data_IF_972416844433
#
_entry.id   IF_972416844433
#
_cell.length_a   1.000
_cell.length_b   1.000
_cell.length_c   1.000
_cell.angle_alpha   90.00
_cell.angle_beta   90.00
_cell.angle_gamma   90.00
#
_symmetry.space_group_name_H-M   'P 1'
#
loop_
_entity.id
_entity.type
_entity.pdbx_description
1 polymer ?
#
# COMPACT_ATOMS: atom_id res chain seq x y z
N UNK A 1 19.62 -17.21 -12.95
CA UNK A 1 18.06 -17.11 -12.41
C UNK A 1 18.12 -15.83 -13.54
N UNK A 2 16.77 -15.76 -13.76
CA UNK A 2 16.25 -14.81 -15.27
C UNK A 2 15.35 -14.20 -14.74
N UNK A 3 15.04 -12.54 -14.12
CA UNK A 3 14.08 -11.95 -13.76
C UNK A 3 13.48 -11.28 -15.43
N UNK A 4 12.34 -11.14 -15.40
CA UNK A 4 12.19 -10.63 -16.66
C UNK A 4 10.91 -9.56 -16.33
N UNK A 5 11.51 -8.36 -17.08
CA UNK A 5 10.11 -7.04 -16.21
C UNK A 5 8.95 -7.20 -17.52
N UNK A 6 8.37 -6.73 -16.84
CA UNK A 6 6.38 -6.95 -17.47
C UNK A 6 5.69 -5.65 -17.39
N UNK A 7 5.65 -4.77 -18.20
CA UNK A 7 4.83 -3.69 -18.76
C UNK A 7 3.93 -3.74 -17.98
N UNK A 8 2.76 -3.26 -17.24
CA UNK A 8 1.43 -2.60 -17.18
C UNK A 8 0.57 -1.60 -16.95
N UNK A 9 -0.15 -1.97 -16.80
CA UNK A 9 -1.04 0.06 -16.87
C UNK A 9 -1.47 0.24 -15.59
N UNK A 10 -1.74 1.77 -15.21
CA UNK A 10 -2.00 2.15 -13.96
C UNK A 10 -2.88 1.35 -13.43
N UNK A 11 -4.15 0.70 -14.27
CA UNK A 11 -5.15 0.43 -13.13
C UNK A 11 -4.96 -0.98 -13.01
N UNK A 12 -4.16 -1.78 -13.24
CA UNK A 12 -3.17 -3.10 -13.54
C UNK A 12 -2.79 -3.01 -12.09
N UNK A 13 -1.92 -2.10 -12.66
CA UNK A 13 -0.75 -2.19 -11.01
C UNK A 13 -1.99 -1.45 -9.37
N UNK A 14 -2.72 -0.86 -9.34
CA UNK A 14 -3.60 -0.82 -8.19
C UNK A 14 -4.65 -1.88 -8.01
N UNK A 15 -4.75 -2.67 -9.02
CA UNK A 15 -4.92 -4.22 -8.72
C UNK A 15 -4.33 -4.96 -8.21
N UNK A 16 -2.94 -5.06 -8.76
CA UNK A 16 -1.48 -5.84 -8.17
C UNK A 16 -1.83 -5.44 -6.62
N UNK A 17 -1.66 -4.14 -6.21
CA UNK A 17 -1.52 -3.56 -5.26
C UNK A 17 -2.67 -4.44 -3.69
N UNK A 18 -3.66 -4.48 -4.44
CA UNK A 18 -4.98 -5.15 -4.00
C UNK A 18 -5.11 -7.03 -3.86
N UNK A 19 -4.25 -7.19 -4.71
CA UNK A 19 -4.78 -8.53 -5.11
C UNK A 19 -3.21 -9.39 -5.04
N UNK A 20 -2.75 -10.11 -6.10
CA UNK A 20 -1.41 -10.77 -6.47
C UNK A 20 -0.76 -10.65 -7.38
N UNK A 21 0.46 -10.12 -7.37
CA UNK A 21 1.39 -9.74 -8.70
C UNK A 21 1.17 -11.07 -9.39
N UNK A 22 1.34 -12.58 -8.64
CA UNK A 22 1.45 -13.66 -9.82
C UNK A 22 0.13 -14.19 -10.13
N UNK A 23 -0.86 -14.15 -9.87
CA UNK A 23 -2.03 -14.10 -10.49
C UNK A 23 -2.71 -12.87 -11.16
N UNK A 24 -2.26 -11.47 -10.85
CA UNK A 24 -2.51 -10.78 -12.07
C UNK A 24 -1.78 -11.24 -13.30
N UNK A 25 0.00 -11.61 -13.03
CA UNK A 25 0.52 -11.77 -14.30
C UNK A 25 -0.18 -13.45 -15.00
N UNK A 26 -0.73 -14.32 -14.52
CA UNK A 26 -1.69 -14.73 -14.85
C UNK A 26 -2.79 -14.57 -15.70
N UNK A 27 -3.70 -13.76 -15.16
CA UNK A 27 -4.26 -13.15 -16.02
C UNK A 27 -4.05 -12.08 -17.34
N UNK A 28 -2.79 -11.91 -17.10
CA UNK A 28 -2.23 -11.27 -18.21
C UNK A 28 -1.60 -11.83 -19.31
N UNK A 29 -1.06 -13.17 -18.81
CA UNK A 29 -0.39 -14.08 -19.66
C UNK A 29 -1.64 -14.94 -20.62
N UNK A 30 -2.97 -14.60 -20.82
CA UNK A 30 -3.62 -15.22 -20.86
C UNK A 30 -4.01 -14.44 -22.62
N UNK A 31 -3.85 -13.03 -22.52
CA UNK A 31 -3.88 -12.03 -23.38
C UNK A 31 -2.79 -11.62 -23.97
N UNK A 32 -1.66 -12.14 -23.38
CA UNK A 32 -0.57 -11.55 -23.70
C UNK A 32 0.88 -12.83 -23.57
N UNK A 33 1.06 -13.55 -24.45
CA UNK A 33 1.98 -14.73 -24.35
C UNK A 33 2.90 -14.28 -24.10
N UNK A 34 3.78 -15.43 -23.62
CA UNK A 34 5.35 -15.20 -22.88
C UNK A 34 5.81 -13.48 -21.87
N UNK A 35 4.69 -13.04 -21.57
CA UNK A 35 4.35 -12.15 -20.82
C UNK A 35 5.17 -10.30 -21.49
N UNK A 36 5.54 -10.57 -23.09
CA UNK A 36 6.13 -9.48 -23.40
C UNK A 36 5.62 -8.70 -23.69
N UNK A 37 6.21 -6.94 -23.48
CA UNK A 37 5.78 -6.23 -23.17
C UNK A 37 5.06 -5.32 -24.07
N UNK A 38 3.85 -5.27 -24.25
CA UNK A 38 3.38 -4.54 -25.89
C UNK A 38 3.00 -3.09 -25.07
N UNK A 39 3.49 -1.58 -25.48
CA UNK A 39 3.49 -0.28 -25.20
C UNK A 39 2.16 0.14 -25.95
N UNK A 40 1.59 -0.47 -26.98
CA UNK A 40 0.44 -0.24 -27.74
C UNK A 40 -0.94 -1.30 -27.21
N UNK A 41 -0.87 -1.83 -26.44
CA UNK A 41 -1.48 -2.93 -25.30
C UNK A 41 -2.34 -1.84 -24.19
N UNK A 42 -3.76 -2.07 -24.63
CA UNK A 42 -4.64 -1.73 -23.89
C UNK A 42 -4.87 -2.13 -22.37
N UNK A 43 -4.71 -2.14 -21.09
CA UNK A 43 -5.59 -2.53 -19.72
C UNK A 43 -6.34 -4.00 -20.30
N UNK A 44 -5.74 -5.01 -19.57
CA UNK A 44 -6.98 -6.08 -19.40
C UNK A 44 -8.14 -5.92 -18.56
N UNK A 45 -8.61 -4.89 -18.05
CA UNK A 45 -9.32 -4.13 -17.22
C UNK A 45 -9.95 -3.11 -17.76
N UNK A 46 -9.47 -2.85 -19.45
CA UNK A 46 -10.53 -2.04 -20.46
C UNK A 46 -11.57 -2.83 -20.87
N UNK A 47 -11.59 -4.28 -20.74
CA UNK A 47 -12.76 -4.90 -20.77
C UNK A 47 -14.08 -5.22 -19.49
N UNK A 48 -15.05 -4.49 -19.72
CA UNK A 48 -15.99 -4.45 -18.45
C UNK A 48 -16.27 -5.88 -17.73
N UNK A 49 -16.62 -6.44 -18.58
CA UNK A 49 -16.58 -8.05 -18.58
C UNK A 49 -15.49 -9.11 -17.32
N UNK A 50 -14.21 -8.74 -18.18
CA UNK A 50 -13.30 -9.05 -17.52
C UNK A 50 -12.82 -8.23 -16.30
N UNK A 51 -12.81 -7.37 -16.30
CA UNK A 51 -12.37 -6.35 -15.50
C UNK A 51 -13.37 -6.48 -13.48
N UNK A 52 -15.19 -6.70 -14.23
CA UNK A 52 -15.67 -7.49 -13.10
C UNK A 52 -15.51 -8.93 -12.36
N UNK A 53 -15.11 -9.54 -13.60
CA UNK A 53 -14.67 -10.91 -12.47
C UNK A 53 -13.64 -10.94 -12.11
N UNK A 54 -12.28 -9.99 -12.58
CA UNK A 54 -11.02 -10.09 -11.83
C UNK A 54 -11.16 -9.24 -10.65
N UNK A 55 -12.05 -8.04 -10.48
CA UNK A 55 -11.81 -7.64 -9.71
C UNK A 55 -12.94 -8.60 -7.99
N UNK A 56 -13.82 -9.22 -8.75
CA UNK A 56 -14.95 -10.22 -7.70
C UNK A 56 -13.82 -11.12 -7.39
N UNK A 57 -12.60 -11.42 -7.49
CA UNK A 57 -11.47 -12.82 -7.48
C UNK A 57 -10.32 -11.95 -6.73
N UNK A 58 -10.35 -10.93 -7.07
CA UNK A 58 -9.42 -10.13 -5.99
C UNK A 58 -10.23 -10.13 -4.82
N UNK A 59 -11.69 -9.34 -4.63
CA UNK A 59 -12.05 -9.00 -3.11
C UNK A 59 -12.31 -10.54 -2.92
N UNK A 60 -12.68 -11.80 -3.37
CA UNK A 60 -13.04 -12.85 -2.32
C UNK A 60 -11.72 -13.19 -2.06
N UNK A 61 -10.66 -12.93 -2.55
CA UNK A 61 -9.18 -14.47 -2.79
C UNK A 61 -8.76 -13.01 -1.37
N UNK A 62 -8.65 -11.85 -1.62
CA UNK A 62 -7.62 -10.45 -1.27
C UNK A 62 -6.23 -10.84 -1.44
N UNK A 63 -5.17 -9.92 -0.93
CA UNK A 63 -4.17 -9.62 -1.43
C UNK A 63 -3.33 -11.42 -0.78
N UNK A 64 -2.26 -11.61 -1.28
CA UNK A 64 -1.94 -12.41 -1.19
C UNK A 64 -0.13 -12.10 -0.28
N UNK A 65 0.01 -10.73 -0.13
CA UNK A 65 1.30 -10.31 0.50
C UNK A 65 1.03 -9.94 1.39
N UNK A 66 1.49 -9.61 2.49
CA UNK A 66 1.46 -8.89 3.80
C UNK A 66 1.97 -7.75 3.59
N UNK A 67 2.69 -7.26 2.49
CA UNK A 67 3.36 -6.87 2.21
C UNK A 67 3.25 -5.68 0.89
N UNK A 68 3.23 -4.19 1.57
CA UNK A 68 2.52 -3.10 0.36
C UNK A 68 3.68 -2.21 0.32
N UNK A 69 4.69 -2.28 -1.28
CA UNK A 69 5.31 -1.67 -1.48
C UNK A 69 5.38 -0.02 -1.99
N UNK A 70 5.64 0.78 -1.40
CA UNK A 70 5.75 2.34 -1.31
C UNK A 70 6.05 3.24 -1.62
N UNK A 71 6.14 4.08 -2.26
CA UNK A 71 7.23 5.28 -2.67
C UNK A 71 7.99 6.16 -1.53
N UNK A 72 6.97 6.01 -1.13
CA UNK A 72 7.56 7.21 0.78
C UNK A 72 6.95 6.63 1.60
N UNK A 73 7.43 5.57 2.32
CA UNK A 73 7.47 5.46 4.05
C UNK A 73 8.53 5.13 5.20
N UNK A 74 8.90 6.22 5.58
CA UNK A 74 10.26 6.43 6.61
C UNK A 74 9.92 6.20 7.73
N UNK A 75 10.02 5.99 9.43
CA UNK A 75 10.20 6.42 10.04
C UNK A 75 11.33 6.61 11.11
N UNK A 76 11.37 7.00 12.25
CA UNK A 76 12.44 7.42 13.52
C UNK A 76 11.82 7.71 14.65
N UNK A 77 12.95 6.52 15.04
CA UNK A 77 12.49 6.29 16.86
C UNK A 77 13.42 7.47 17.55
N UNK A 78 12.61 8.32 18.43
CA UNK A 78 13.89 9.11 19.48
C UNK A 78 12.89 9.02 20.72
N UNK A 79 13.54 7.97 21.54
CA UNK A 79 13.71 7.14 23.00
C UNK A 79 11.93 7.09 23.07
N UNK A 80 10.50 6.90 23.64
CA UNK A 80 9.38 6.97 23.86
C UNK A 80 8.69 7.24 22.57
N UNK A 81 9.45 8.05 21.18
CA UNK A 81 7.96 8.99 20.61
C UNK A 81 8.91 8.49 19.16
N UNK A 82 7.88 8.07 18.06
CA UNK A 82 7.99 7.23 16.83
C UNK A 82 7.21 8.74 15.96
N UNK A 83 7.99 9.01 14.88
CA UNK A 83 7.80 9.71 14.02
C UNK A 83 7.91 8.99 12.65
N UNK A 84 6.56 8.96 12.14
CA UNK A 84 6.24 8.40 10.52
C UNK A 84 5.79 9.28 9.73
N UNK A 85 7.13 9.08 8.61
CA UNK A 85 6.61 10.08 7.22
C UNK A 85 5.97 9.22 6.38
N UNK A 86 4.97 9.41 5.89
CA UNK A 86 4.08 8.96 4.30
C UNK A 86 4.06 9.63 3.70
N UNK A 87 4.01 8.91 2.45
CA UNK A 87 3.68 9.89 1.29
C UNK A 87 1.95 9.74 1.42
N UNK A 88 1.28 10.81 0.59
CA UNK A 88 0.24 10.82 0.23
C UNK A 88 -0.64 9.46 -0.35
N UNK A 89 0.22 9.01 -1.47
CA UNK A 89 -0.33 7.89 -2.30
C UNK A 89 -0.30 6.40 -1.18
N UNK A 90 0.57 6.79 -0.55
CA UNK A 90 0.94 5.48 0.35
C UNK A 90 0.02 5.31 1.45
N UNK A 91 -0.61 6.71 2.18
CA UNK A 91 -1.81 6.93 2.99
C UNK A 91 -3.23 6.18 1.97
N UNK A 92 -3.60 6.75 0.63
CA UNK A 92 -4.84 5.66 0.66
C UNK A 92 -4.12 4.39 0.93
N UNK A 93 -3.44 3.88 0.38
CA UNK A 93 -3.30 2.02 0.42
C UNK A 93 -3.20 1.42 1.39
N UNK A 94 -2.16 2.47 2.52
CA UNK A 94 -2.81 1.71 4.02
C UNK A 94 -4.37 1.71 4.34
N UNK A 95 -4.72 3.05 4.20
CA UNK A 95 -5.89 3.29 5.26
C UNK A 95 -7.13 2.14 4.66
N UNK A 96 -6.73 1.83 2.97
CA UNK A 96 -7.63 0.61 2.38
C UNK A 96 -7.27 -0.93 3.13
N UNK A 97 -5.76 -0.98 3.80
CA UNK A 97 -5.46 -2.38 4.01
C UNK A 97 -6.08 -2.40 5.35
N UNK A 98 -5.74 -1.19 6.15
CA UNK A 98 -6.17 -1.27 7.93
C UNK A 98 -7.90 -1.36 7.81
N UNK A 99 -8.38 -0.89 6.44
CA UNK A 99 -9.97 -1.50 6.67
C UNK A 99 -10.19 -2.70 6.24
N UNK A 100 -8.99 -3.08 5.28
CA UNK A 100 -9.62 -4.63 4.94
C UNK A 100 -8.76 -5.59 5.08
N UNK A 101 -8.05 -5.52 6.12
CA UNK A 101 -6.80 -6.19 7.09
C UNK A 101 -7.06 -6.31 8.40
N UNK A 102 -6.31 -5.02 9.18
CA UNK A 102 -5.58 -5.37 10.38
C UNK A 102 -7.33 -5.12 11.60
N UNK A 103 -8.39 -4.67 10.53
CA UNK A 103 -9.98 -4.48 11.46
C UNK A 103 -10.63 -5.92 10.89
N UNK A 104 -9.30 -6.89 10.39
CA UNK A 104 -10.27 -8.15 9.90
C UNK A 104 -9.07 -9.31 10.99
N UNK A 105 -8.59 -8.97 11.92
CA UNK A 105 -7.18 -9.23 12.61
C UNK A 105 -6.54 -10.19 11.57
N UNK A 106 -5.68 -9.55 10.25
CA UNK A 106 -4.89 -9.77 9.75
C UNK A 106 -3.77 -8.88 9.72
N UNK A 107 -2.51 -8.41 10.29
CA UNK A 107 -1.31 -7.79 10.04
C UNK A 107 -1.09 -7.64 8.03
N UNK A 108 -0.02 -6.50 8.23
CA UNK A 108 0.07 -6.19 6.88
C UNK A 108 1.47 -5.15 7.22
N UNK A 109 2.39 -5.04 6.01
CA UNK A 109 3.48 -3.85 6.11
C UNK A 109 3.60 -3.42 5.32
N UNK A 110 4.10 -1.70 5.45
CA UNK A 110 4.44 -0.96 4.09
C UNK A 110 5.56 -0.70 3.82
N UNK A 111 6.35 -1.26 2.54
CA UNK A 111 8.03 -1.07 2.80
C UNK A 111 8.40 -0.17 1.58
N UNK A 112 9.30 0.33 1.90
CA UNK A 112 9.83 2.11 1.11
C UNK A 112 11.60 1.41 1.33
N UNK A 113 11.93 1.43 0.31
CA UNK A 113 13.69 0.41 0.19
C UNK A 113 13.86 -0.36 1.00
N UNK A 114 14.76 0.08 2.32
CA UNK A 114 15.20 -0.94 3.47
C UNK A 114 14.62 -0.71 4.69
N UNK A 115 13.31 -0.07 4.31
CA UNK A 115 12.64 0.54 5.95
C UNK A 115 11.39 -0.23 5.87
N UNK A 116 10.48 -0.36 6.69
CA UNK A 116 8.96 -1.17 6.88
C UNK A 116 8.72 -0.04 7.90
N UNK A 117 7.64 -0.10 7.81
CA UNK A 117 6.15 -0.05 8.21
C UNK A 117 4.98 -1.17 8.63
N UNK A 118 5.19 -1.58 9.95
CA UNK A 118 4.23 -3.01 9.84
C UNK A 118 3.28 -2.64 10.72
N UNK A 119 1.82 -3.43 10.69
CA UNK A 119 0.81 -2.78 11.30
C UNK A 119 0.49 -4.22 11.91
N UNK A 120 0.23 -4.19 13.09
CA UNK A 120 -0.33 -5.83 13.60
C UNK A 120 -1.55 -5.34 14.63
N UNK A 121 -2.73 -6.25 14.89
CA UNK A 121 -3.76 -6.47 15.98
C UNK A 121 -3.30 -6.68 16.87
N UNK A 122 -3.21 -5.65 18.31
CA UNK A 122 -3.39 -5.90 19.37
C UNK A 122 -4.29 -5.85 20.43
N UNK A 123 -3.75 -6.45 21.60
CA UNK A 123 -4.95 -5.96 22.74
C UNK A 123 -4.64 -4.47 23.11
N UNK A 124 -3.42 -4.21 23.12
CA UNK A 124 -3.50 -2.90 23.28
C UNK A 124 -2.53 -2.01 22.31
N UNK A 125 -2.43 -0.78 22.59
CA UNK A 125 -2.19 0.14 21.09
C UNK A 125 -0.56 -0.01 21.53
N UNK A 126 0.18 0.16 21.29
CA UNK A 126 1.82 0.30 21.01
C UNK A 126 2.80 0.46 19.96
N UNK A 127 3.96 0.24 20.13
CA UNK A 127 4.60 0.18 18.95
C UNK A 127 6.52 0.06 19.07
N UNK A 128 6.76 -1.07 18.31
CA UNK A 128 8.64 -1.60 18.64
C UNK A 128 9.14 -1.18 17.44
N UNK A 129 9.95 -1.37 17.36
CA UNK A 129 11.10 -1.31 16.15
C UNK A 129 12.40 -2.39 16.52
N UNK A 130 12.33 -2.85 15.06
CA UNK A 130 13.02 -4.81 14.82
C UNK A 130 14.05 -3.95 13.03
N UNK A 131 15.13 -4.04 13.25
CA UNK A 131 15.84 -4.45 12.74
C UNK A 131 15.14 -3.82 10.63
N UNK A 132 15.14 -2.42 10.39
CA UNK A 132 14.34 -1.29 9.49
C UNK A 132 13.06 -1.48 9.75
N UNK A 133 12.01 -2.19 10.32
CA UNK A 133 10.66 -2.02 10.50
C UNK A 133 10.42 -1.27 11.75
N UNK A 134 9.31 -0.76 11.83
CA UNK A 134 8.85 0.23 12.86
C UNK A 134 7.45 -0.64 13.04
N UNK A 135 7.25 -1.36 13.94
CA UNK A 135 5.95 -2.64 14.53
C UNK A 135 4.86 -1.53 14.80
N UNK A 136 3.84 -1.11 14.69
CA UNK A 136 2.46 -0.43 14.98
C UNK A 136 1.14 -1.68 16.12
N UNK A 137 1.32 -2.15 16.70
CA UNK A 137 0.38 -2.72 17.12
C UNK A 137 -0.70 -1.83 17.60
N UNK A 138 -1.69 -2.07 17.05
CA UNK A 138 -3.17 -1.72 17.29
C UNK A 138 -4.20 -2.06 17.27
N UNK A 139 -5.01 -1.28 18.34
CA UNK A 139 -6.20 -2.08 18.86
C UNK A 139 -7.57 -1.48 17.19
N UNK A 140 -8.42 -2.62 17.62
CA UNK A 140 -9.83 -2.23 16.68
C UNK A 140 -10.01 -0.64 16.48
N UNK A 141 -9.94 0.34 18.08
CA UNK A 141 -10.49 1.45 17.66
C UNK A 141 -9.53 2.51 17.64
N UNK A 142 -7.86 2.08 17.90
CA UNK A 142 -7.05 2.74 16.91
C UNK A 142 -7.31 2.44 15.39
N UNK A 143 -7.21 1.48 14.73
CA UNK A 143 -7.29 1.11 13.41
C UNK A 143 -8.13 2.11 13.18
N UNK A 144 -10.15 1.92 13.69
CA UNK A 144 -10.73 2.86 13.18
C UNK A 144 -10.03 4.10 13.35
N UNK A 145 -10.07 4.70 14.67
CA UNK A 145 -9.52 6.07 14.92
C UNK A 145 -8.56 6.36 13.22
N UNK A 146 -7.48 5.77 13.06
CA UNK A 146 -6.30 6.14 11.83
C UNK A 146 -7.24 6.33 10.49
N UNK A 147 -8.90 5.50 10.58
CA UNK A 147 -9.18 5.88 9.20
C UNK A 147 -10.15 6.99 9.41
N UNK A 148 -10.49 7.45 10.14
CA UNK A 148 -10.98 8.91 10.55
C UNK A 148 -10.13 9.61 10.32
N UNK A 149 -8.68 9.54 11.18
CA UNK A 149 -7.86 10.99 11.84
C UNK A 149 -6.84 11.16 10.28
N UNK A 150 -6.57 10.06 9.81
CA UNK A 150 -5.36 10.64 8.52
C UNK A 150 -5.98 10.67 7.18
N UNK A 151 -5.26 11.65 6.79
CA UNK A 151 -5.98 11.83 5.23
C UNK A 151 -5.01 12.16 4.22
N UNK A 152 -4.82 11.56 3.22
CA UNK A 152 -3.85 11.97 2.26
C UNK A 152 -3.98 13.33 1.66
N UNK A 153 -3.68 14.22 2.79
CA UNK A 153 -3.33 15.21 2.23
C UNK A 153 -1.74 15.98 3.17
N UNK A 154 -1.38 17.14 2.74
CA UNK A 154 0.11 17.18 3.74
C UNK A 154 -0.18 17.74 5.28
N UNK A 155 -0.21 17.07 6.13
CA UNK A 155 -0.25 17.61 7.24
C UNK A 155 0.28 16.52 8.70
N UNK A 156 0.12 16.66 9.75
CA UNK A 156 0.66 16.46 10.93
C UNK A 156 -0.68 15.50 11.47
N UNK A 157 -0.53 14.56 11.73
CA UNK A 157 -2.03 13.18 12.37
C UNK A 157 -1.44 12.94 13.69
N UNK A 158 -1.92 12.90 14.87
CA UNK A 158 -1.87 12.07 15.65
C UNK A 158 -2.96 11.19 16.11
N UNK A 159 -3.03 10.44 16.67
CA UNK A 159 -3.98 9.44 17.31
C UNK A 159 -3.89 9.55 19.17
N UNK A 160 -4.94 9.72 19.46
CA UNK A 160 -5.50 9.58 20.79
C UNK A 160 -5.43 8.03 21.75
N UNK A 161 -5.71 7.12 21.16
CA UNK A 161 -5.03 5.88 20.80
C UNK A 161 -3.52 5.56 20.99
N UNK A 162 -3.03 6.52 20.21
CA UNK A 162 -1.49 6.23 20.12
C UNK A 162 -0.85 7.20 20.14
N UNK A 163 -0.41 7.96 21.38
CA UNK A 163 -0.20 9.40 21.48
C UNK A 163 1.20 9.70 21.28
N UNK A 164 2.03 8.22 21.56
CA UNK A 164 3.45 8.67 21.37
C UNK A 164 3.90 8.52 19.55
N UNK A 165 2.96 8.28 18.72
CA UNK A 165 3.48 8.23 17.86
C UNK A 165 2.74 9.38 16.68
N UNK A 166 3.33 10.50 15.91
CA UNK A 166 3.09 11.35 15.37
C UNK A 166 3.53 10.62 13.48
N UNK A 167 2.35 10.63 12.53
CA UNK A 167 2.45 10.48 11.14
C UNK A 167 2.24 12.20 10.83
N UNK A 168 3.28 11.98 10.04
CA UNK A 168 3.21 13.48 8.97
C UNK A 168 3.04 12.75 7.72
N UNK A 169 1.92 13.58 6.86
CA UNK A 169 2.19 13.39 4.98
C UNK A 169 2.63 14.10 4.50
N UNK A 170 3.27 13.60 3.55
CA UNK A 170 4.12 14.72 2.81
C UNK A 170 3.71 14.24 0.91
N UNK A 171 3.45 15.16 0.48
CA UNK A 171 2.77 15.03 -1.19
C UNK A 171 3.59 14.46 -2.05
N UNK A 172 2.85 13.51 -2.67
CA UNK A 172 3.66 12.43 -3.90
C UNK A 172 3.51 13.09 -5.02
N UNK A 173 4.50 12.96 -5.93
CA UNK A 173 4.49 13.21 -7.14
C UNK A 173 4.68 11.86 -7.90
N UNK A 174 3.78 11.96 -8.82
CA UNK A 174 3.43 11.25 -10.14
C UNK A 174 4.17 12.01 -11.34
N UNK A 175 4.92 10.95 -11.76
CA UNK A 175 5.88 11.29 -12.80
C UNK A 175 5.38 10.42 -14.16
N UNK A 176 5.90 10.95 -15.34
CA UNK A 176 5.71 10.67 -16.47
C UNK A 176 6.61 9.36 -16.44
N UNK A 177 6.48 8.74 -17.47
CA UNK A 177 7.90 7.84 -18.43
C UNK A 177 9.00 8.98 -18.74
N UNK A 178 9.06 10.06 -18.61
CA UNK A 178 10.27 11.05 -19.17
C UNK A 178 10.22 11.31 -17.36
N UNK A 179 10.13 10.83 -16.27
CA UNK A 179 10.28 11.66 -15.59
C UNK A 179 10.01 12.89 -14.85
N UNK A 180 8.89 13.39 -15.96
CA UNK A 180 8.55 14.74 -15.51
C UNK A 180 7.43 14.83 -14.64
N UNK A 181 7.03 15.53 -13.75
CA UNK A 181 5.87 15.42 -12.27
C UNK A 181 4.51 15.72 -13.08
N UNK A 182 3.46 14.92 -13.20
CA UNK A 182 2.82 14.95 -14.23
C UNK A 182 1.49 15.30 -13.24
N UNK A 183 1.45 15.07 -11.97
CA UNK A 183 0.41 15.03 -11.22
C UNK A 183 0.73 15.19 -9.55
N UNK A 184 0.38 15.86 -8.69
CA UNK A 184 0.46 15.89 -7.19
C UNK A 184 -0.33 15.78 -6.43
N UNK A 185 -0.24 14.72 -5.55
CA UNK A 185 -1.45 13.76 -4.30
C UNK A 185 -0.99 14.73 -3.09
N UNK A 186 -1.69 15.34 -2.57
CA UNK A 186 -1.69 15.84 -1.20
C UNK A 186 -1.21 17.45 -1.00
#
# INVERSE_FOLDING_TARGET
>A
EFLQLVGICGDEYELVQDWDCSRMLQELAKVTPALVTDLNRKSILADPERAARIRQQAQQEGASTDSLFVTHATWKASGKKLHISLGASAVVAILRRIGTRLLHEREFAAWCDEQGIAFEPAPTSGWTTEDGLAILQLTPAAGQELLKVIQPQRGTYRLTELPTVTFEVVPSEMTDADGNVVEVLG
#
